data_IF_203952831152
#
_entry.id   IF_203952831152
#
_cell.length_a   1.000
_cell.length_b   1.000
_cell.length_c   1.000
_cell.angle_alpha   90.00
_cell.angle_beta   90.00
_cell.angle_gamma   90.00
#
_symmetry.space_group_name_H-M   'P 1'
#
loop_
_entity.id
_entity.type
_entity.pdbx_description
1 polymer ?
#
# COMPACT_ATOMS: atom_id res chain seq x y z
N UNK A 1 7.33 17.52 18.54
CA UNK A 1 7.03 16.73 17.18
C UNK A 1 5.97 15.49 17.73
N UNK A 2 4.75 15.20 17.69
CA UNK A 2 3.67 14.33 18.15
C UNK A 2 3.86 13.18 17.74
N UNK A 3 4.19 11.70 18.12
CA UNK A 3 4.35 10.55 17.66
C UNK A 3 2.74 10.56 17.43
N UNK A 4 2.23 10.56 16.23
CA UNK A 4 0.87 10.21 15.72
C UNK A 4 1.27 8.69 14.60
N UNK A 5 1.61 7.98 15.54
CA UNK A 5 0.65 6.53 15.21
C UNK A 5 0.07 5.94 16.35
N UNK A 6 -1.37 6.70 16.21
CA UNK A 6 -2.24 6.06 16.83
C UNK A 6 -3.15 4.79 16.59
N UNK A 7 -2.65 3.37 17.37
CA UNK A 7 -3.37 2.21 16.83
C UNK A 7 -5.02 3.01 17.18
N UNK A 8 -5.36 2.25 16.10
CA UNK A 8 -7.29 2.41 15.79
C UNK A 8 -7.15 1.66 17.43
N UNK A 9 -6.91 2.02 18.80
CA UNK A 9 -7.21 1.47 20.13
C UNK A 9 -8.68 1.64 20.59
N UNK A 10 -9.68 0.72 20.43
CA UNK A 10 -10.69 0.96 20.80
C UNK A 10 -10.84 1.08 22.08
N UNK A 11 -10.74 2.82 22.68
CA UNK A 11 -11.50 3.27 23.89
C UNK A 11 -12.75 2.83 24.46
N UNK A 12 -12.52 1.52 24.47
CA UNK A 12 -13.87 0.46 25.02
C UNK A 12 -14.70 1.54 26.24
N UNK A 13 -14.99 2.85 25.86
CA UNK A 13 -16.04 3.65 27.79
C UNK A 13 -16.80 2.47 27.29
N UNK A 14 -17.20 1.64 28.61
CA UNK A 14 -18.08 0.47 29.22
C UNK A 14 -18.90 2.10 29.98
N UNK A 15 -19.79 2.63 28.80
CA UNK A 15 -21.09 2.86 29.07
C UNK A 15 -21.84 2.18 29.84
N UNK A 16 -22.32 1.69 30.65
CA UNK A 16 -23.47 0.81 31.52
C UNK A 16 -25.06 1.55 31.41
N UNK A 17 -25.72 1.24 30.14
CA UNK A 17 -27.05 1.75 30.43
C UNK A 17 -27.60 0.86 30.26
N UNK A 18 -28.51 0.21 31.22
CA UNK A 18 -29.43 -0.45 31.39
C UNK A 18 -30.95 0.01 30.75
N UNK A 19 -31.45 -0.23 29.40
CA UNK A 19 -32.66 0.25 29.19
C UNK A 19 -33.62 -1.38 27.92
N UNK A 20 -34.18 -1.81 28.36
CA UNK A 20 -34.36 -2.90 27.90
C UNK A 20 -35.27 -2.67 26.22
N UNK A 21 -34.78 -2.66 25.28
CA UNK A 21 -35.24 -2.66 23.93
C UNK A 21 -35.21 -4.37 23.35
N UNK A 22 -36.51 -4.74 22.95
CA UNK A 22 -36.06 -6.17 23.07
C UNK A 22 -36.49 -6.33 21.11
N UNK A 23 -35.21 -5.35 20.77
CA UNK A 23 -35.29 -6.12 19.03
C UNK A 23 -34.38 -4.75 18.53
N UNK A 24 -33.21 -4.98 19.01
CA UNK A 24 -31.85 -4.79 18.27
C UNK A 24 -30.47 -5.97 18.32
N UNK A 25 -30.96 -7.00 18.47
CA UNK A 25 -29.56 -7.55 18.06
C UNK A 25 -28.88 -7.51 17.05
N UNK A 26 -28.02 -6.46 16.46
CA UNK A 26 -27.26 -6.31 15.62
C UNK A 26 -25.58 -6.06 15.96
N UNK A 27 -24.72 -6.54 16.38
CA UNK A 27 -23.62 -6.44 16.29
C UNK A 27 -23.13 -5.37 14.68
N UNK A 28 -23.43 -4.09 14.74
CA UNK A 28 -22.57 -3.69 14.01
C UNK A 28 -21.14 -3.45 14.02
N UNK A 29 -20.44 -4.22 13.66
CA UNK A 29 -18.94 -4.80 13.37
C UNK A 29 -19.14 -4.55 11.88
N UNK A 30 -19.27 -3.26 11.46
CA UNK A 30 -18.45 -3.27 10.07
C UNK A 30 -16.75 -2.94 10.22
N UNK A 31 -16.06 -4.30 10.16
CA UNK A 31 -14.71 -4.27 9.79
C UNK A 31 -14.94 -4.21 8.30
N UNK A 32 -14.32 -3.00 8.18
CA UNK A 32 -14.50 -3.09 6.52
C UNK A 32 -13.01 -4.01 6.15
N UNK A 33 -13.96 -5.20 5.07
CA UNK A 33 -12.61 -5.88 4.33
C UNK A 33 -12.38 -5.06 3.59
N UNK A 34 -10.99 -5.63 2.79
CA UNK A 34 -11.31 -4.74 1.23
C UNK A 34 -11.92 -6.08 0.36
N UNK A 35 -12.29 -5.24 -0.34
CA UNK A 35 -13.27 -6.23 -1.58
C UNK A 35 -12.83 -5.19 -2.61
N UNK A 36 -12.93 -5.97 -3.79
CA UNK A 36 -12.71 -5.83 -5.60
C UNK A 36 -14.00 -5.14 -5.74
N UNK A 37 -14.05 -4.09 -6.28
CA UNK A 37 -14.93 -3.01 -7.19
C UNK A 37 -15.43 -2.35 -5.72
N UNK A 38 -14.48 -2.05 -4.49
CA UNK A 38 -14.64 -0.88 -4.06
C UNK A 38 -15.00 0.14 -4.15
N UNK A 39 -14.62 0.97 -5.28
CA UNK A 39 -14.75 1.99 -6.05
C UNK A 39 -15.90 2.16 -6.77
N UNK A 40 -16.31 1.20 -7.13
CA UNK A 40 -17.65 0.62 -8.54
C UNK A 40 -18.45 1.95 -8.86
N UNK A 41 -19.25 2.32 -7.41
CA UNK A 41 -19.87 2.98 -7.63
C UNK A 41 -19.61 4.81 -6.98
N UNK A 42 -18.50 4.82 -6.75
CA UNK A 42 -17.95 6.13 -6.47
C UNK A 42 -17.22 6.62 -7.64
N UNK A 43 -16.12 5.97 -8.05
CA UNK A 43 -15.41 5.96 -9.18
C UNK A 43 -15.15 4.93 -10.04
N UNK A 44 -16.25 4.31 -10.49
CA UNK A 44 -15.92 3.31 -11.45
C UNK A 44 -15.08 3.39 -12.24
N UNK A 45 -14.41 4.12 -13.37
CA UNK A 45 -12.89 3.52 -14.03
C UNK A 45 -11.70 3.92 -12.82
N UNK A 46 -11.64 3.72 -11.94
CA UNK A 46 -10.59 4.26 -10.67
C UNK A 46 -9.28 3.00 -11.73
N UNK A 47 -9.56 1.81 -11.55
CA UNK A 47 -9.23 0.45 -11.96
C UNK A 47 -8.35 0.66 -13.68
N UNK A 48 -9.04 1.07 -14.29
CA UNK A 48 -9.02 1.70 -15.80
C UNK A 48 -8.06 2.36 -15.62
N UNK A 49 -7.98 3.47 -15.12
CA UNK A 49 -7.45 4.87 -14.97
C UNK A 49 -5.87 4.53 -14.73
N UNK A 50 -5.77 3.91 -13.72
CA UNK A 50 -4.55 3.72 -13.25
C UNK A 50 -3.73 2.48 -13.89
N UNK A 51 -4.39 1.66 -14.78
CA UNK A 51 -4.01 1.03 -15.73
C UNK A 51 -3.31 1.51 -16.91
N UNK A 52 -4.12 2.52 -17.53
CA UNK A 52 -3.78 3.32 -18.46
C UNK A 52 -3.06 3.92 -17.79
N UNK A 53 -2.50 4.80 -17.22
CA UNK A 53 -1.31 5.28 -16.47
C UNK A 53 -0.40 4.70 -16.71
N UNK A 54 -0.43 3.69 -15.29
CA UNK A 54 0.87 2.63 -15.49
C UNK A 54 1.18 2.30 -16.85
N UNK A 55 0.41 1.49 -17.84
CA UNK A 55 1.08 0.97 -19.01
C UNK A 55 1.47 2.09 -19.81
N UNK A 56 1.01 3.59 -20.00
CA UNK A 56 1.81 5.10 -20.47
C UNK A 56 3.04 5.10 -20.20
N UNK A 57 3.23 4.47 -18.93
CA UNK A 57 4.80 4.85 -18.29
C UNK A 57 5.58 3.75 -18.13
N UNK A 58 5.04 2.71 -18.44
CA UNK A 58 5.54 1.39 -18.77
C UNK A 58 6.48 1.49 -20.16
N UNK A 59 5.75 2.43 -21.10
CA UNK A 59 6.07 2.29 -22.30
C UNK A 59 7.01 3.43 -23.04
N UNK A 60 7.43 4.27 -21.64
CA UNK A 60 8.96 4.88 -21.92
C UNK A 60 9.51 4.61 -20.83
N UNK A 61 9.21 3.67 -19.75
CA UNK A 61 9.85 3.23 -18.66
C UNK A 61 9.59 1.73 -18.35
N UNK A 62 10.56 0.80 -18.83
CA UNK A 62 10.19 -0.51 -18.06
C UNK A 62 10.23 -0.67 -16.50
N UNK A 63 10.83 -0.28 -16.24
CA UNK A 63 11.60 -0.35 -14.76
C UNK A 63 10.53 0.42 -13.84
N UNK A 64 9.58 0.72 -14.59
CA UNK A 64 8.32 2.02 -13.68
C UNK A 64 7.88 0.84 -12.79
N UNK A 65 7.60 -0.65 -13.83
CA UNK A 65 6.37 -2.17 -13.26
C UNK A 65 7.39 -2.15 -11.91
N UNK A 66 8.73 -2.57 -12.09
CA UNK A 66 9.23 -3.50 -10.63
C UNK A 66 9.38 -2.45 -9.83
N UNK A 67 9.39 -0.71 -10.17
CA UNK A 67 9.48 0.40 -8.96
C UNK A 67 8.42 -0.05 -8.47
N UNK A 68 6.96 0.20 -8.91
CA UNK A 68 5.81 0.02 -8.45
C UNK A 68 5.51 -0.66 -7.56
N UNK A 69 5.75 -2.56 -7.99
CA UNK A 69 5.51 -3.56 -6.86
C UNK A 69 6.18 -3.22 -5.76
N UNK A 70 7.77 -2.76 -5.97
CA UNK A 70 8.95 -2.52 -5.19
C UNK A 70 8.23 -1.88 -3.97
N UNK A 71 7.49 -0.39 -4.42
CA UNK A 71 7.19 0.66 -3.56
C UNK A 71 5.91 -0.39 -2.72
N UNK A 72 4.87 -0.84 -3.54
CA UNK A 72 4.17 -1.73 -2.49
C UNK A 72 4.57 -2.39 -1.61
N UNK A 73 5.67 -3.58 -1.80
CA UNK A 73 6.40 -4.13 -0.80
C UNK A 73 6.66 -3.42 0.47
N UNK A 74 7.59 -2.45 0.01
CA UNK A 74 7.61 -1.33 0.99
C UNK A 74 6.45 -0.50 1.90
N UNK A 75 5.90 -0.23 1.27
CA UNK A 75 4.59 0.23 2.03
C UNK A 75 3.91 -1.00 3.04
N UNK A 76 4.03 -1.89 2.44
CA UNK A 76 2.85 -2.97 3.49
C UNK A 76 4.15 -3.82 4.40
N UNK A 77 5.60 -3.64 4.56
CA UNK A 77 6.37 -4.09 5.27
C UNK A 77 7.06 -2.82 6.33
N UNK A 78 6.93 -1.31 5.77
CA UNK A 78 7.73 -0.57 6.62
C UNK A 78 7.17 -0.01 8.04
N UNK A 79 7.40 -0.83 8.65
CA UNK A 79 7.15 -0.55 10.17
C UNK A 79 8.73 0.06 10.59
N UNK A 80 8.83 1.15 10.54
CA UNK A 80 10.10 1.80 11.22
C UNK A 80 9.78 0.93 12.66
N UNK A 81 10.44 -0.10 13.85
CA UNK A 81 9.70 -0.78 14.87
C UNK A 81 8.91 0.28 16.01
N UNK A 82 7.95 0.40 16.17
CA UNK A 82 7.41 1.43 16.55
C UNK A 82 7.98 1.16 18.40
N UNK A 83 8.79 0.08 18.82
CA UNK A 83 9.34 0.00 20.04
C UNK A 83 11.50 0.35 19.76
N UNK A 84 11.45 0.53 18.48
CA UNK A 84 12.80 0.50 18.34
C UNK A 84 13.22 2.26 18.66
N UNK A 85 14.53 2.27 19.64
CA UNK A 85 14.58 3.40 20.07
C UNK A 85 15.05 4.13 19.08
N UNK A 86 14.65 5.79 19.15
CA UNK A 86 15.02 6.56 17.95
C UNK A 86 16.71 6.48 17.96
N UNK A 87 17.36 6.96 19.22
CA UNK A 87 18.48 6.97 19.15
C UNK A 87 19.63 6.08 18.46
N UNK A 88 19.28 5.05 18.78
CA UNK A 88 19.16 3.52 17.73
C UNK A 88 19.27 3.46 16.81
N UNK A 89 18.48 4.01 16.40
CA UNK A 89 18.05 3.67 14.67
C UNK A 89 18.79 5.09 13.99
N UNK A 90 19.11 6.02 14.85
CA UNK A 90 19.84 6.66 14.19
C UNK A 90 21.58 6.45 14.61
N UNK A 91 22.05 5.50 15.47
CA UNK A 91 23.38 4.81 15.34
C UNK A 91 23.40 3.88 14.41
N UNK A 92 21.95 3.05 14.06
CA UNK A 92 22.08 2.06 12.95
C UNK A 92 21.93 2.84 11.43
N UNK A 93 21.86 3.86 11.17
CA UNK A 93 21.76 4.71 9.90
C UNK A 93 23.08 5.51 10.29
N UNK A 94 23.64 5.76 10.58
CA UNK A 94 25.03 6.39 10.81
C UNK A 94 26.37 5.23 10.46
N UNK A 95 25.82 4.15 10.58
CA UNK A 95 26.81 3.02 10.76
C UNK A 95 26.94 2.31 9.63
N UNK A 96 25.81 3.02 8.98
CA UNK A 96 25.98 2.23 6.88
C UNK A 96 26.38 3.76 6.16
N UNK A 97 27.59 3.91 6.31
CA UNK A 97 28.06 4.90 5.84
C UNK A 97 28.00 4.53 4.05
N UNK A 98 27.67 4.96 3.29
CA UNK A 98 27.33 4.84 1.87
C UNK A 98 28.12 4.37 1.14
N UNK A 99 28.84 3.66 0.55
CA UNK A 99 29.08 3.09 -0.53
C UNK A 99 28.44 3.92 -1.69
N UNK A 100 28.61 4.31 -2.41
CA UNK A 100 27.47 5.17 -3.67
C UNK A 100 28.13 5.32 -4.69
N UNK A 101 28.17 3.88 -5.59
CA UNK A 101 28.25 3.93 -6.81
C UNK A 101 26.80 4.02 -7.21
N UNK A 102 26.42 4.81 -7.83
CA UNK A 102 25.37 4.46 -8.90
C UNK A 102 25.08 3.78 -9.99
N UNK A 103 25.92 2.63 -10.17
CA UNK A 103 25.64 1.23 -10.91
C UNK A 103 24.54 0.89 -10.61
N UNK A 104 23.96 0.56 -11.31
CA UNK A 104 22.93 -0.96 -11.63
C UNK A 104 23.23 -1.48 -12.35
N UNK A 105 22.51 -2.89 -11.89
CA UNK A 105 22.63 -4.21 -12.80
C UNK A 105 20.84 -4.76 -12.69
N UNK A 106 20.70 -5.52 -13.99
CA UNK A 106 19.56 -6.31 -13.73
C UNK A 106 19.54 -7.40 -12.76
N UNK A 107 18.61 -7.41 -12.54
CA UNK A 107 18.01 -8.56 -11.01
C UNK A 107 17.94 -9.72 -11.96
N UNK A 108 17.31 -9.90 -12.64
CA UNK A 108 17.39 -10.86 -14.22
C UNK A 108 18.30 -10.50 -15.43
N UNK A 109 19.24 -11.02 -15.52
CA UNK A 109 20.14 -10.93 -16.79
C UNK A 109 19.72 -11.52 -18.14
N UNK A 110 18.57 -12.37 -18.21
CA UNK A 110 18.07 -12.95 -19.45
C UNK A 110 17.14 -12.27 -19.93
N UNK A 111 15.83 -12.05 -18.85
CA UNK A 111 14.82 -10.97 -19.01
C UNK A 111 14.03 -10.03 -18.39
N UNK A 112 15.18 -8.80 -18.46
CA UNK A 112 15.62 -8.20 -17.27
C UNK A 112 13.78 -7.17 -17.28
N UNK A 113 13.17 -7.21 -18.19
CA UNK A 113 11.49 -6.24 -18.27
C UNK A 113 10.85 -7.18 -17.85
N UNK A 114 11.09 -8.30 -18.06
CA UNK A 114 9.80 -9.02 -18.23
C UNK A 114 9.39 -10.49 -16.58
N UNK A 115 8.12 -10.37 -16.23
CA UNK A 115 7.84 -10.53 -14.83
C UNK A 115 7.66 -12.13 -15.65
N UNK A 116 8.77 -13.15 -15.16
CA UNK A 116 8.50 -14.44 -15.91
C UNK A 116 9.22 -15.32 -14.71
N UNK A 117 9.45 -16.76 -14.42
CA UNK A 117 9.93 -17.75 -13.76
C UNK A 117 11.50 -17.73 -14.11
N UNK A 118 12.24 -17.19 -15.19
CA UNK A 118 13.34 -16.70 -15.40
C UNK A 118 14.18 -17.02 -13.95
N UNK A 119 13.62 -15.85 -13.41
CA UNK A 119 14.71 -15.87 -11.63
C UNK A 119 14.61 -16.77 -11.30
N UNK A 120 14.10 -17.81 -10.98
CA UNK A 120 14.14 -19.35 -10.59
C UNK A 120 14.99 -20.02 -11.29
N UNK A 121 15.03 -20.36 -12.54
CA UNK A 121 15.78 -20.84 -13.39
C UNK A 121 17.54 -20.56 -13.59
N UNK A 122 17.48 -19.37 -12.95
CA UNK A 122 18.82 -19.26 -12.51
C UNK A 122 19.41 -19.15 -11.03
N UNK A 123 18.85 -19.25 -10.15
CA UNK A 123 19.37 -19.61 -9.04
C UNK A 123 19.87 -20.92 -8.64
N UNK A 124 19.66 -22.00 -9.49
CA UNK A 124 20.27 -23.18 -9.40
C UNK A 124 22.06 -22.97 -9.91
N UNK A 125 21.80 -22.38 -11.12
CA UNK A 125 23.30 -21.56 -11.79
C UNK A 125 24.17 -20.64 -10.93
N UNK A 126 23.71 -20.56 -9.78
CA UNK A 126 24.69 -19.46 -9.34
C UNK A 126 24.57 -18.00 -9.25
N UNK A 127 23.12 -17.86 -10.21
CA UNK A 127 23.04 -16.45 -10.75
C UNK A 127 21.62 -15.61 -9.92
N UNK A 128 21.84 -15.95 -8.46
CA UNK A 128 21.07 -14.86 -8.03
C UNK A 128 22.10 -13.58 -7.66
N UNK A 129 21.40 -12.59 -7.67
CA UNK A 129 21.95 -11.22 -7.73
C UNK A 129 22.53 -11.09 -6.44
N UNK A 130 21.28 -11.35 -5.75
CA UNK A 130 21.24 -10.76 -4.15
C UNK A 130 21.68 -11.95 -2.81
N UNK A 131 22.52 -11.58 -2.29
CA UNK A 131 22.60 -12.97 -1.34
C UNK A 131 21.41 -13.56 -0.93
N UNK A 132 20.46 -12.93 -0.47
CA UNK A 132 19.09 -13.15 0.34
C UNK A 132 18.36 -14.44 -0.98
N UNK A 133 18.78 -13.84 -2.83
CA UNK A 133 18.27 -14.90 -3.38
C UNK A 133 19.28 -16.25 -3.92
N UNK A 134 20.38 -16.48 -3.47
CA UNK A 134 21.03 -17.35 -2.98
C UNK A 134 20.41 -18.53 -1.87
N UNK A 135 19.86 -17.50 -0.80
CA UNK A 135 19.53 -18.58 0.44
C UNK A 135 18.36 -19.70 -0.33
N UNK A 136 17.36 -19.07 -0.84
CA UNK A 136 16.52 -19.74 -1.59
C UNK A 136 16.67 -21.09 -1.79
N UNK A 137 17.92 -21.57 -2.67
CA UNK A 137 18.92 -22.90 -2.65
C UNK A 137 19.53 -23.57 -1.90
N UNK A 138 19.77 -22.76 -0.49
CA UNK A 138 20.52 -23.20 0.83
C UNK A 138 19.25 -24.47 1.47
N UNK A 139 18.04 -23.83 1.83
CA UNK A 139 17.21 -24.52 2.59
C UNK A 139 16.39 -25.51 1.38
N UNK A 140 16.52 -26.91 2.08
CA UNK A 140 16.12 -27.77 1.38
C UNK A 140 14.41 -27.60 0.76
N UNK A 141 13.63 -26.97 2.03
CA UNK A 141 12.04 -27.22 1.90
C UNK A 141 12.16 -25.81 0.50
N UNK A 142 12.71 -24.40 0.71
CA UNK A 142 12.97 -23.16 -0.51
C UNK A 142 13.11 -23.96 -1.64
N UNK A 143 14.26 -24.79 -1.62
CA UNK A 143 14.98 -24.99 -3.26
C UNK A 143 13.87 -26.17 -3.55
N UNK A 144 12.85 -26.21 -2.99
CA UNK A 144 11.97 -27.08 -3.71
C UNK A 144 11.02 -26.64 -4.18
N UNK A 145 10.77 -25.22 -3.66
CA UNK A 145 10.00 -24.39 -4.19
C UNK A 145 10.44 -23.51 -5.56
N UNK A 146 11.92 -23.38 -5.24
CA UNK A 146 12.52 -22.87 -6.46
C UNK A 146 12.40 -23.77 -7.27
N UNK A 147 12.54 -24.87 -7.74
CA UNK A 147 12.79 -26.24 -8.70
C UNK A 147 11.46 -25.92 -8.99
N UNK A 148 10.37 -26.22 -8.46
CA UNK A 148 8.82 -26.54 -9.17
C UNK A 148 9.13 -24.88 -9.64
N UNK A 149 9.22 -23.75 -9.08
CA UNK A 149 8.12 -22.88 -9.79
C UNK A 149 9.41 -22.11 -11.30
N UNK A 150 11.00 -22.76 -11.48
CA UNK A 150 11.26 -22.85 -12.36
C UNK A 150 11.03 -24.19 -13.55
N UNK A 151 10.14 -24.77 -13.05
CA UNK A 151 10.03 -26.08 -14.10
C UNK A 151 8.12 -25.74 -14.44
N UNK A 152 7.75 -24.50 -13.26
CA UNK A 152 6.29 -24.66 -13.83
C UNK A 152 5.77 -23.12 -13.74
N UNK A 153 6.04 -21.81 -14.79
CA UNK A 153 5.71 -20.33 -14.91
C UNK A 153 4.52 -20.16 -14.60
N UNK A 154 3.22 -20.86 -15.10
CA UNK A 154 1.86 -20.91 -14.71
C UNK A 154 1.28 -21.08 -13.21
N UNK A 155 2.11 -21.81 -12.91
CA UNK A 155 1.89 -22.28 -10.83
C UNK A 155 2.66 -20.62 -10.86
N UNK A 156 3.80 -20.69 -10.68
CA UNK A 156 4.54 -19.57 -10.12
C UNK A 156 3.71 -18.01 -10.03
N UNK A 157 3.19 -17.91 -11.31
CA UNK A 157 2.04 -16.71 -11.40
C UNK A 157 1.04 -16.20 -11.03
N UNK A 158 0.81 -17.70 -10.30
CA UNK A 158 -0.75 -17.92 -9.80
C UNK A 158 -0.32 -17.56 -8.40
N UNK A 159 1.03 -18.27 -7.86
CA UNK A 159 1.21 -17.90 -6.27
C UNK A 159 1.80 -17.02 -6.26
N UNK A 160 2.42 -16.45 -7.06
CA UNK A 160 2.86 -14.90 -6.99
C UNK A 160 1.61 -14.30 -6.98
N UNK A 161 0.31 -14.14 -7.71
CA UNK A 161 -0.96 -13.35 -7.66
C UNK A 161 -1.38 -13.59 -5.88
N UNK A 162 -1.18 -14.69 -5.89
CA UNK A 162 -1.86 -14.89 -4.66
C UNK A 162 -1.15 -14.38 -3.47
N UNK A 163 0.28 -14.11 -3.61
CA UNK A 163 0.86 -13.44 -2.41
C UNK A 163 0.78 -12.15 -2.52
N UNK A 164 0.83 -11.70 -3.61
CA UNK A 164 0.40 -10.31 -4.21
C UNK A 164 -1.10 -9.39 -3.17
N UNK A 165 -1.64 -10.13 -3.33
CA UNK A 165 -3.23 -10.13 -2.75
C UNK A 165 -2.82 -10.36 -1.30
N UNK A 166 -2.01 -11.16 -1.04
CA UNK A 166 -1.83 -11.55 0.45
C UNK A 166 -0.85 -10.69 1.43
N UNK A 167 -0.23 -9.69 0.55
CA UNK A 167 0.88 -8.89 0.62
C UNK A 167 0.23 -7.21 1.29
N UNK A 168 -1.03 -7.24 0.23
CA UNK A 168 -1.87 -6.34 0.16
C UNK A 168 -2.75 -6.01 1.40
N UNK A 169 -2.98 -7.21 1.73
CA UNK A 169 -3.82 -6.94 2.98
C UNK A 169 -3.69 -7.08 4.54
N UNK A 170 -1.81 -6.61 4.56
CA UNK A 170 -1.08 -6.56 5.78
C UNK A 170 -1.90 -5.28 6.35
N UNK A 171 -2.35 -5.24 7.54
CA UNK A 171 -2.95 -4.16 8.62
C UNK A 171 -3.21 -2.82 7.81
N UNK A 172 -4.04 -2.99 6.93
CA UNK A 172 -4.41 -2.41 6.17
C UNK A 172 -5.57 -0.83 6.57
N UNK A 173 -5.61 0.16 6.69
CA UNK A 173 -6.36 1.37 7.11
C UNK A 173 -7.96 1.20 6.85
N UNK A 174 -9.60 0.54 7.17
CA UNK A 174 -10.44 0.74 6.94
C UNK A 174 -11.53 1.06 7.61
N UNK A 175 -12.47 1.60 6.88
CA UNK A 175 -13.73 2.35 7.44
C UNK A 175 -13.22 3.89 7.86
N UNK A 176 -13.28 4.35 8.69
CA UNK A 176 -12.53 5.92 9.21
C UNK A 176 -11.46 6.15 9.73
N UNK A 177 -10.52 4.88 9.63
CA UNK A 177 -9.28 4.80 10.15
C UNK A 177 -8.64 5.18 8.89
N UNK A 178 -7.89 6.32 8.97
CA UNK A 178 -7.05 6.99 8.16
C UNK A 178 -7.31 8.31 7.06
N UNK A 179 -7.23 8.24 5.82
CA UNK A 179 -7.28 9.66 5.13
C UNK A 179 -7.52 9.49 3.78
N UNK A 180 -8.49 9.22 2.86
CA UNK A 180 -8.29 9.66 1.68
C UNK A 180 -6.94 10.65 1.24
N UNK A 181 -5.99 10.69 0.74
CA UNK A 181 -4.76 11.84 0.51
C UNK A 181 -5.72 12.04 -0.55
N UNK A 182 -5.50 13.50 -1.33
CA UNK A 182 -5.66 14.15 -2.30
C UNK A 182 -4.27 14.46 -3.01
N UNK A 183 -3.09 14.31 -1.86
CA UNK A 183 -1.43 14.28 -2.68
C UNK A 183 -1.14 13.32 -1.63
N UNK A 184 -0.98 12.52 -2.36
CA UNK A 184 -0.24 11.07 -1.95
C UNK A 184 1.75 11.66 -0.90
N UNK A 185 1.96 12.54 -1.61
CA UNK A 185 3.41 13.17 -0.62
C UNK A 185 2.84 13.91 0.59
N UNK A 186 1.55 14.04 0.90
CA UNK A 186 2.01 14.97 2.17
C UNK A 186 0.11 14.79 2.52
N UNK A 187 0.42 14.80 3.99
CA UNK A 187 -1.01 14.49 5.14
C UNK A 187 -1.65 15.58 4.58
N UNK A 188 -2.80 15.46 4.46
CA UNK A 188 -4.20 16.55 4.62
C UNK A 188 -3.98 17.14 5.75
N UNK A 189 -4.45 18.77 5.72
CA UNK A 189 -4.17 19.77 6.99
C UNK A 189 -5.47 18.43 7.88
N UNK A 190 -5.06 18.90 9.03
CA UNK A 190 -6.30 18.36 10.08
C UNK A 190 -7.26 19.72 10.48
N UNK A 191 -8.38 19.61 9.83
CA UNK A 191 -9.27 20.82 9.79
C UNK A 191 -10.10 19.54 10.73
N UNK A 192 -10.52 20.29 12.16
CA UNK A 192 -11.68 19.98 12.85
C UNK A 192 -12.84 20.21 11.39
N UNK A 193 -13.78 19.11 11.88
CA UNK A 193 -14.88 18.98 11.08
C UNK A 193 -15.49 20.34 10.17
N UNK A 194 -15.23 20.53 8.80
CA UNK A 194 -16.17 21.27 8.39
C UNK A 194 -17.23 20.94 8.20
N UNK A 195 -18.40 21.33 9.21
CA UNK A 195 -19.41 21.28 8.69
C UNK A 195 -19.87 22.33 7.40
N UNK A 196 -20.10 20.96 6.43
CA UNK A 196 -20.26 21.38 5.34
C UNK A 196 -22.24 22.51 5.35
N UNK A 197 -21.56 23.73 5.73
CA UNK A 197 -22.19 24.75 5.14
C UNK A 197 -22.74 25.00 4.16
N UNK A 198 -23.55 24.28 3.54
CA UNK A 198 -24.97 24.91 1.71
C UNK A 198 -25.50 25.67 1.76
N UNK A 199 -24.68 26.76 2.01
CA UNK A 199 -25.23 28.12 1.62
C UNK A 199 -25.69 28.10 0.45
N UNK A 200 -26.78 28.00 0.37
CA UNK A 200 -28.33 28.37 -0.96
C UNK A 200 -27.65 29.44 -0.72
N UNK A 201 -27.96 30.11 -1.57
CA UNK A 201 -28.49 31.96 -1.89
C UNK A 201 -29.59 32.11 -3.06
N UNK A 202 -30.58 32.23 -2.18
CA UNK A 202 -31.45 32.40 -3.18
C UNK A 202 -32.20 34.23 -3.11
N UNK A 203 -32.78 34.20 -4.45
CA UNK A 203 -32.76 35.40 -5.15
C UNK A 203 -34.09 36.54 -4.10
N UNK A 204 -33.98 37.33 -3.98
CA UNK A 204 -34.72 38.68 -4.10
C UNK A 204 -34.12 40.21 -4.50
N UNK A 205 -34.92 40.73 -5.23
CA UNK A 205 -35.42 41.46 -5.95
C UNK A 205 -34.88 43.31 -5.18
N UNK A 206 -34.54 44.11 -6.46
CA UNK A 206 -34.60 45.59 -6.29
C UNK A 206 -34.11 46.82 -5.35
N UNK A 207 -33.79 47.81 -6.08
CA UNK A 207 -33.86 49.07 -5.11
C UNK A 207 -32.65 49.63 -5.82
N UNK A 208 -32.87 50.80 -6.92
CA UNK A 208 -32.26 51.76 -7.57
C UNK A 208 -31.89 52.72 -6.61
N UNK A 209 -30.97 53.66 -6.74
CA UNK A 209 -30.83 55.44 -6.18
C UNK A 209 -29.43 55.92 -7.35
N UNK A 210 -29.94 56.55 -7.62
CA UNK A 210 -28.56 57.15 -8.86
C UNK A 210 -27.48 58.18 -7.87
N UNK A 211 -26.42 58.82 -8.05
CA UNK A 211 -26.00 60.06 -8.46
C UNK A 211 -24.13 59.81 -7.98
N UNK A 212 -23.26 60.21 -9.52
CA UNK A 212 -22.91 61.28 -9.44
C UNK A 212 -21.74 61.11 -10.42
#
# INVERSE_FOLDING_TARGET
MAPRGSYCRRVMGVAVAVAACALCLLPATTSGALRVGFYQSSCPNAEALVRQTVAAAFARDAGVAAGLIRLHFHDCFVRVDAGLDPAYAAQLRALCPTRDTLATTPMDPDTPATLDNNYYKLLPQGKGLFFSDNQLRVNATMNALVTRFAANEAEWKQRFADAMVKMGHIEVQTGRCGQIRVNCNVVNPSTSSPEVELAGEDQETGGAVAAS
#
